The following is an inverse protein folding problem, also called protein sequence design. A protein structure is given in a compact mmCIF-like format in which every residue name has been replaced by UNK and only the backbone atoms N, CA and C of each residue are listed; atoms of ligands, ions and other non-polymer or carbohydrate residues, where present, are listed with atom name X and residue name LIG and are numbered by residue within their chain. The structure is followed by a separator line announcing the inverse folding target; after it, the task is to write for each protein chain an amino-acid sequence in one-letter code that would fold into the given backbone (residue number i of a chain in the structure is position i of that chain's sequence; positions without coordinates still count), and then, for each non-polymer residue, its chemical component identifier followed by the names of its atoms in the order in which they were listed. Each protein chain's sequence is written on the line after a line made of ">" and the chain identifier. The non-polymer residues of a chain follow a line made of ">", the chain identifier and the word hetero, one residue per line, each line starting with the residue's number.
data_IF_169076483728
#
_entry.id   IF_169076483728
#
_cell.length_a   1.000
_cell.length_b   1.000
_cell.length_c   1.000
_cell.angle_alpha   90.00
_cell.angle_beta   90.00
_cell.angle_gamma   90.00
#
_symmetry.space_group_name_H-M   'P 1'
#
loop_
_entity.id
_entity.type
_entity.pdbx_description
1 polymer ?
#
# COMPACT_ATOMS: atom_id res chain seq x y z
N UNK A 1 21.50 12.58 2.62
CA UNK A 1 19.64 12.08 1.89
C UNK A 1 19.10 12.08 3.30
N UNK A 2 18.07 12.57 3.84
CA UNK A 2 17.15 12.56 4.83
C UNK A 2 17.03 11.30 5.97
N UNK A 3 17.61 10.04 5.38
CA UNK A 3 17.76 8.56 5.38
C UNK A 3 18.36 8.50 6.58
N UNK A 4 19.58 9.53 6.62
CA UNK A 4 20.52 9.50 7.67
C UNK A 4 20.59 10.80 8.92
N UNK A 5 19.24 11.42 8.85
CA UNK A 5 18.89 11.94 10.42
C UNK A 5 18.94 11.27 11.27
N UNK A 6 19.99 12.10 12.45
CA UNK A 6 19.62 10.99 13.46
C UNK A 6 18.37 11.28 14.39
N UNK A 7 17.40 11.71 14.26
CA UNK A 7 15.77 11.82 14.59
C UNK A 7 14.77 11.71 13.76
N UNK A 8 13.84 10.68 14.02
CA UNK A 8 13.51 10.60 12.73
C UNK A 8 13.43 10.19 11.19
N UNK A 9 14.42 9.31 11.22
CA UNK A 9 15.16 9.41 9.34
C UNK A 9 13.66 8.53 8.59
N UNK A 10 13.82 9.37 7.16
CA UNK A 10 13.15 8.82 6.02
C UNK A 10 13.49 7.64 5.69
N UNK A 11 13.07 6.75 6.51
CA UNK A 11 13.19 5.25 6.57
C UNK A 11 11.52 4.32 6.23
N UNK A 12 11.59 3.44 5.12
CA UNK A 12 10.42 2.66 5.01
C UNK A 12 9.86 1.86 6.39
N UNK A 13 9.08 1.35 7.36
CA UNK A 13 8.79 0.50 8.01
C UNK A 13 9.26 -1.27 7.77
N UNK A 14 8.92 -1.53 8.53
CA UNK A 14 9.61 -3.07 8.21
C UNK A 14 8.51 -4.15 7.60
N UNK A 15 7.76 -3.73 7.58
CA UNK A 15 6.22 -4.23 6.76
C UNK A 15 5.72 -3.48 5.50
N UNK A 16 6.30 -2.52 5.37
CA UNK A 16 5.95 -1.15 4.56
C UNK A 16 6.41 -2.03 3.05
N UNK A 17 5.34 -1.41 2.46
CA UNK A 17 5.29 -2.49 0.54
C UNK A 17 5.99 -0.77 0.29
N UNK A 18 7.38 -0.76 -0.44
CA UNK A 18 7.76 -0.04 -1.43
C UNK A 18 7.45 -0.28 -2.52
N UNK A 19 6.45 0.80 -3.00
CA UNK A 19 5.75 1.22 -4.83
C UNK A 19 7.62 1.93 -5.30
N UNK A 20 8.15 1.37 -6.30
CA UNK A 20 8.94 2.39 -7.11
C UNK A 20 8.15 2.93 -8.50
N UNK A 21 7.64 4.04 -8.81
CA UNK A 21 7.10 4.77 -9.45
C UNK A 21 7.76 5.17 -10.46
N UNK A 22 8.98 5.01 -10.88
CA UNK A 22 10.30 5.41 -11.60
C UNK A 22 9.66 5.27 -12.90
N UNK A 23 9.26 5.84 -13.94
CA UNK A 23 8.64 5.70 -15.08
C UNK A 23 6.95 5.34 -15.41
N UNK A 24 6.28 5.58 -14.04
CA UNK A 24 4.77 4.95 -14.18
C UNK A 24 3.78 6.10 -14.37
N UNK A 25 2.93 5.49 -15.03
CA UNK A 25 1.85 6.94 -14.87
C UNK A 25 1.10 6.74 -13.34
N UNK A 26 0.68 7.97 -13.03
CA UNK A 26 0.16 7.33 -11.47
C UNK A 26 -1.50 7.03 -11.88
N UNK A 27 -2.15 6.39 -12.81
CA UNK A 27 -2.71 5.42 -12.72
C UNK A 27 -2.39 3.88 -12.44
N UNK A 28 -1.29 3.96 -13.34
CA UNK A 28 -0.71 2.94 -12.96
C UNK A 28 0.22 2.14 -11.23
N UNK A 29 0.16 3.41 -11.18
CA UNK A 29 0.82 3.47 -9.30
C UNK A 29 -0.10 2.75 -8.55
N UNK A 30 -1.82 3.72 -8.64
CA UNK A 30 -2.55 3.30 -7.71
C UNK A 30 -3.12 1.73 -7.86
N UNK A 31 -3.12 1.31 -9.22
CA UNK A 31 -3.61 -0.21 -9.67
C UNK A 31 -2.65 -0.92 -8.95
N UNK A 32 -1.66 -0.60 -8.64
CA UNK A 32 -0.47 -1.48 -8.34
C UNK A 32 -0.37 -1.17 -6.41
N UNK A 33 -1.02 -0.19 -5.80
CA UNK A 33 -1.31 -0.07 -4.53
C UNK A 33 -2.51 -1.22 -4.18
N UNK A 34 -3.62 -0.91 -5.23
CA UNK A 34 -5.11 -1.23 -4.75
C UNK A 34 -4.46 -3.46 -4.91
N UNK A 35 -3.92 -3.72 -6.15
CA UNK A 35 -3.60 -5.04 -6.23
C UNK A 35 -3.00 -5.48 -5.20
N UNK A 36 -2.27 -4.67 -4.22
CA UNK A 36 -1.17 -5.18 -2.96
C UNK A 36 -2.34 -5.67 -2.00
N UNK A 37 -3.29 -4.35 -1.88
CA UNK A 37 -4.61 -4.34 -0.59
C UNK A 37 -5.30 -5.43 -0.86
N UNK A 38 -5.79 -6.17 -1.57
CA UNK A 38 -6.35 -6.81 -2.44
C UNK A 38 -5.97 -8.40 -1.84
N UNK A 39 -4.36 -8.51 -2.39
CA UNK A 39 -3.71 -9.43 -2.26
C UNK A 39 -3.46 -9.90 -0.13
N UNK A 40 -3.61 -8.69 0.42
CA UNK A 40 -3.68 -8.95 1.53
C UNK A 40 -4.44 -9.09 2.93
N UNK A 41 -5.84 -8.52 1.82
CA UNK A 41 -6.83 -8.54 2.25
C UNK A 41 -7.42 -9.45 2.85
N UNK A 42 -8.01 -10.02 4.37
CA UNK A 42 -8.38 -11.72 4.51
C UNK A 42 -9.46 -11.72 3.68
N UNK A 43 -10.43 -12.60 3.48
CA UNK A 43 -11.74 -13.03 2.67
C UNK A 43 -12.66 -12.85 4.14
N UNK A 44 -12.73 -11.33 4.05
CA UNK A 44 -13.76 -10.61 4.70
C UNK A 44 -15.29 -11.31 4.92
N UNK A 45 -15.36 -12.12 5.87
CA UNK A 45 -16.63 -12.73 6.32
C UNK A 45 -17.89 -11.87 6.47
N UNK A 46 -18.49 -10.61 5.54
CA UNK A 46 -19.78 -10.26 5.86
C UNK A 46 -20.55 -10.64 4.96
N UNK A 47 -21.04 -11.54 5.78
CA UNK A 47 -22.66 -11.93 5.17
C UNK A 47 -23.19 -10.91 4.69
N UNK A 48 -23.60 -10.22 3.40
CA UNK A 48 -24.38 -9.35 2.86
C UNK A 48 -25.82 -9.52 4.07
N UNK A 49 -25.78 -8.72 4.89
CA UNK A 49 -27.13 -8.45 5.10
C UNK A 49 -27.93 -7.95 3.75
N UNK A 50 -29.01 -8.52 3.34
CA UNK A 50 -29.75 -8.55 2.63
C UNK A 50 -31.04 -7.21 2.98
N UNK A 51 -30.71 -6.48 2.50
CA UNK A 51 -31.70 -4.72 2.48
C UNK A 51 -32.38 -5.17 0.99
N UNK A 52 -34.08 -5.05 2.18
CA UNK A 52 -34.99 -5.32 1.03
C UNK A 52 -35.87 -4.71 1.38
#
# INVERSE_FOLDING_TARGET
>A
RDAARELAPMVPATDAVVVDGTGLSLDQVVDRMEAEVLRRLPPCGLTRGSDT
#
